data_IF_770658645305
#
_entry.id   IF_770658645305
#
_cell.length_a   1.000
_cell.length_b   1.000
_cell.length_c   1.000
_cell.angle_alpha   90.00
_cell.angle_beta   90.00
_cell.angle_gamma   90.00
#
_symmetry.space_group_name_H-M   'P 1'
#
loop_
_entity.id
_entity.type
_entity.pdbx_description
1 polymer ?
#
# COMPACT_ATOMS: atom_id res chain seq x y z
N UNK A 1 -9.52 -1.43 13.38
CA UNK A 1 -9.09 -2.67 12.07
C UNK A 1 -7.65 -3.31 12.57
N UNK A 2 -7.38 -4.40 11.83
CA UNK A 2 -5.77 -4.61 12.05
C UNK A 2 -5.32 -5.04 10.50
N UNK A 3 -3.82 -4.79 10.77
CA UNK A 3 -3.18 -5.31 9.23
C UNK A 3 -2.12 -6.45 10.13
N UNK A 4 -2.06 -7.55 9.34
CA UNK A 4 -1.45 -8.94 9.37
C UNK A 4 -0.51 -9.06 8.85
N UNK A 5 0.69 -9.66 8.81
CA UNK A 5 1.34 -10.06 8.24
C UNK A 5 1.93 -9.80 6.80
N UNK A 6 2.18 -8.45 7.27
CA UNK A 6 2.42 -7.50 5.99
C UNK A 6 3.91 -7.34 5.66
N UNK A 7 4.41 -7.78 4.35
CA UNK A 7 5.52 -7.64 3.63
C UNK A 7 5.12 -6.20 2.88
N UNK A 8 6.27 -5.48 3.27
CA UNK A 8 6.91 -4.37 2.79
C UNK A 8 8.05 -4.64 1.81
N UNK A 9 7.62 -4.16 0.67
CA UNK A 9 9.10 -4.31 -0.66
C UNK A 9 9.15 -3.23 -1.67
N UNK A 10 10.24 -2.45 -1.92
CA UNK A 10 10.18 -1.12 -1.90
C UNK A 10 11.21 -0.71 -3.13
N UNK A 11 11.09 0.13 -3.82
CA UNK A 11 11.83 0.26 -5.12
C UNK A 11 12.51 1.51 -5.82
N UNK A 12 13.71 1.46 -6.07
CA UNK A 12 13.94 3.21 -6.27
C UNK A 12 13.33 3.49 -7.89
N UNK A 13 12.34 4.29 -7.97
CA UNK A 13 11.95 4.66 -9.58
C UNK A 13 12.40 6.14 -9.86
N UNK A 14 12.93 6.42 -11.00
CA UNK A 14 13.10 7.64 -11.82
C UNK A 14 11.51 8.84 -11.04
N UNK A 15 11.35 9.55 -10.56
CA UNK A 15 10.11 10.30 -10.19
C UNK A 15 9.93 10.48 -11.49
N UNK A 16 10.25 11.23 -12.35
CA UNK A 16 10.06 11.49 -14.16
C UNK A 16 8.63 10.29 -14.60
N UNK A 17 9.16 8.85 -14.17
CA UNK A 17 8.45 7.93 -14.58
C UNK A 17 6.96 8.30 -13.27
N UNK A 18 6.82 8.65 -12.50
CA UNK A 18 5.93 8.36 -11.74
C UNK A 18 5.35 9.67 -11.98
N UNK A 19 5.61 10.79 -12.38
CA UNK A 19 5.22 12.51 -12.15
C UNK A 19 3.96 12.29 -12.84
N UNK A 20 3.73 11.95 -14.41
CA UNK A 20 2.62 11.78 -15.23
C UNK A 20 1.07 11.15 -14.65
N UNK A 21 1.26 10.24 -13.49
CA UNK A 21 0.62 9.39 -12.99
C UNK A 21 -0.32 9.74 -11.78
N UNK A 22 0.69 10.92 -11.15
CA UNK A 22 0.62 11.64 -10.20
C UNK A 22 -0.63 13.22 -10.30
N UNK A 23 -1.42 13.51 -9.68
CA UNK A 23 -2.28 14.48 -9.55
C UNK A 23 -1.22 15.77 -9.43
N UNK A 24 -1.30 16.96 -10.21
CA UNK A 24 -0.71 18.34 -10.17
C UNK A 24 -0.69 19.06 -8.88
N UNK A 25 -1.94 18.47 -8.09
CA UNK A 25 -2.37 19.15 -7.13
C UNK A 25 -1.30 18.14 -5.51
N UNK A 26 -0.19 17.22 -6.33
CA UNK A 26 0.40 16.44 -4.88
C UNK A 26 1.81 16.60 -5.90
N UNK A 27 3.02 16.94 -4.47
CA UNK A 27 4.46 16.22 -5.24
C UNK A 27 4.36 15.23 -4.54
N UNK A 28 5.64 14.43 -5.76
CA UNK A 28 6.42 13.37 -5.43
C UNK A 28 7.36 13.59 -3.87
N UNK A 29 6.81 12.98 -3.10
CA UNK A 29 7.83 13.00 -1.90
C UNK A 29 9.35 12.08 -2.26
N UNK A 30 10.33 12.63 -1.93
CA UNK A 30 11.81 11.81 -2.25
C UNK A 30 12.48 11.82 -1.17
N UNK A 31 13.39 10.58 -1.44
CA UNK A 31 14.26 10.32 -0.11
C UNK A 31 15.38 10.61 -0.67
N UNK A 32 16.14 11.56 -0.20
CA UNK A 32 17.91 11.70 -0.78
C UNK A 32 17.72 11.41 -2.50
N UNK A 33 16.82 12.55 -2.78
CA UNK A 33 16.24 12.78 -4.24
C UNK A 33 15.75 11.43 -5.28
N UNK A 34 15.62 10.28 -4.70
CA UNK A 34 15.14 9.44 -4.87
C UNK A 34 13.63 8.76 -5.10
N UNK A 35 12.66 9.08 -5.97
CA UNK A 35 11.31 8.42 -5.50
C UNK A 35 10.85 7.17 -5.47
N UNK A 36 10.21 6.03 -4.59
CA UNK A 36 9.81 4.92 -4.45
C UNK A 36 8.49 4.41 -4.82
N UNK A 37 8.21 3.37 -5.59
CA UNK A 37 7.39 2.37 -5.36
C UNK A 37 7.34 1.19 -4.45
N UNK A 38 6.01 0.63 -4.04
CA UNK A 38 5.65 -0.01 -2.97
C UNK A 38 5.13 -1.14 -3.21
N UNK A 39 5.10 -2.33 -3.12
CA UNK A 39 4.85 -3.25 -3.23
C UNK A 39 4.12 -4.11 -2.03
N UNK A 40 2.90 -4.14 -1.22
CA UNK A 40 2.33 -4.74 0.40
C UNK A 40 1.65 -5.52 0.02
N UNK A 41 1.60 -6.69 0.03
CA UNK A 41 0.92 -8.00 0.39
C UNK A 41 0.32 -7.98 1.92
N UNK A 42 -0.74 -8.12 2.46
CA UNK A 42 -1.33 -8.06 3.91
C UNK A 42 -2.47 -8.62 3.49
N UNK A 43 -2.79 -9.00 5.16
CA UNK A 43 -4.34 -9.38 5.50
C UNK A 43 -4.93 -8.22 6.30
N UNK A 44 -6.17 -7.71 5.90
CA UNK A 44 -7.01 -7.07 6.92
C UNK A 44 -7.63 -7.81 7.76
N UNK A 45 -8.00 -7.51 8.69
CA UNK A 45 -8.93 -7.82 9.56
C UNK A 45 -9.89 -7.16 10.16
N UNK A 46 -10.99 -7.31 11.37
CA UNK A 46 -11.29 -6.77 11.89
C UNK A 46 -12.09 -5.12 11.70
N UNK A 47 -12.50 -4.94 9.92
CA UNK A 47 -12.90 -3.70 9.71
C UNK A 47 -14.13 -3.17 9.68
N UNK A 48 -14.34 -2.27 10.58
CA UNK A 48 -15.47 -1.70 11.42
C UNK A 48 -16.37 -1.51 10.43
N UNK A 49 -17.68 -1.09 11.37
CA UNK A 49 -19.45 -1.38 11.24
C UNK A 49 -19.63 -0.53 10.02
N UNK A 50 -18.99 0.54 9.33
CA UNK A 50 -19.44 1.21 8.46
C UNK A 50 -19.68 0.74 7.45
N UNK A 51 -18.59 -0.19 6.49
CA UNK A 51 -18.08 -0.37 5.21
C UNK A 51 -17.97 -1.78 4.86
N UNK A 52 -18.39 -2.87 5.91
CA UNK A 52 -18.15 -4.24 5.60
C UNK A 52 -18.90 -5.08 7.03
N UNK A 53 -18.86 -6.29 7.58
CA UNK A 53 -20.07 -7.18 8.36
C UNK A 53 -18.39 -6.97 9.30
N UNK A 54 -18.62 -7.06 10.64
CA UNK A 54 -17.97 -7.12 11.92
C UNK A 54 -17.61 -8.00 11.65
N UNK A 55 -16.05 -8.07 12.16
CA UNK A 55 -15.07 -9.55 12.23
C UNK A 55 -14.88 -9.72 10.49
N UNK A 56 -15.30 -8.75 9.53
CA UNK A 56 -14.43 -9.54 7.99
C UNK A 56 -12.61 -9.38 7.87
N UNK A 57 -12.48 -10.51 7.39
CA UNK A 57 -10.99 -10.86 7.33
C UNK A 57 -10.96 -11.16 5.60
N UNK A 58 -10.09 -10.61 5.10
CA UNK A 58 -9.51 -10.63 3.81
C UNK A 58 -8.01 -10.18 3.21
N UNK A 59 -7.82 -10.65 2.30
CA UNK A 59 -6.05 -10.45 1.64
C UNK A 59 -6.20 -9.34 0.97
N UNK A 60 -5.69 -7.93 1.31
CA UNK A 60 -5.60 -6.90 -0.39
C UNK A 60 -4.21 -6.58 0.20
N UNK A 61 -3.47 -6.38 -1.29
CA UNK A 61 -2.45 -5.56 -2.06
C UNK A 61 -2.40 -4.61 -2.40
N UNK A 62 -1.21 -4.07 -2.07
CA UNK A 62 -1.13 -2.42 -2.90
C UNK A 62 0.19 -1.93 -3.28
N UNK A 63 -0.19 -1.32 -4.42
CA UNK A 63 0.83 -1.00 -5.49
C UNK A 63 1.04 1.06 -4.83
N UNK A 64 1.77 1.40 -4.23
CA UNK A 64 1.62 2.74 -3.94
C UNK A 64 3.03 3.51 -3.97
N UNK A 65 3.38 4.67 -4.32
CA UNK A 65 3.89 5.57 -4.08
C UNK A 65 3.67 6.77 -2.94
N UNK A 66 5.16 7.74 -2.62
CA UNK A 66 5.33 8.35 -1.64
C UNK A 66 5.33 9.70 -1.80
N UNK A 67 3.60 10.63 -1.68
CA UNK A 67 3.70 12.19 -2.16
C UNK A 67 3.58 12.85 -0.92
N UNK A 68 3.52 14.34 -0.98
CA UNK A 68 3.32 15.20 -0.12
C UNK A 68 2.31 16.00 -0.86
N UNK A 69 1.32 16.97 0.09
CA UNK A 69 0.26 17.94 -0.36
C UNK A 69 0.83 18.84 0.44
N UNK A 70 0.82 20.42 -0.15
CA UNK A 70 1.32 21.50 0.59
C UNK A 70 -0.22 22.37 0.50
N UNK A 71 -0.65 22.52 1.92
CA UNK A 71 -2.12 23.41 2.50
C UNK A 71 -1.97 24.44 3.39
N UNK A 72 -3.00 25.05 3.50
CA UNK A 72 -2.83 26.02 4.72
C UNK A 72 -2.42 25.40 5.85
N UNK A 73 -2.37 24.63 6.10
CA UNK A 73 -1.88 23.54 7.41
C UNK A 73 -0.66 23.21 7.52
N UNK A 74 0.43 23.63 6.50
CA UNK A 74 1.36 23.18 6.05
C UNK A 74 1.69 21.90 5.23
N UNK A 75 2.31 21.49 5.39
CA UNK A 75 3.24 20.27 4.59
C UNK A 75 2.63 18.99 4.79
N UNK A 76 1.84 17.81 4.46
CA UNK A 76 1.58 16.61 4.67
C UNK A 76 1.71 15.66 3.72
N UNK A 77 3.07 14.70 4.34
CA UNK A 77 3.45 13.68 3.86
C UNK A 77 2.09 12.31 3.71
N UNK A 78 2.64 11.55 2.68
CA UNK A 78 1.37 10.09 2.88
C UNK A 78 1.58 9.43 1.39
N UNK A 79 0.71 8.61 1.37
CA UNK A 79 0.74 7.48 0.05
C UNK A 79 -0.50 8.13 -0.55
N UNK A 80 0.15 7.65 -2.32
CA UNK A 80 -0.95 7.65 -3.41
C UNK A 80 -0.59 6.22 -3.72
N UNK A 81 -1.92 5.66 -3.84
CA UNK A 81 -2.15 4.58 -4.59
C UNK A 81 -2.53 4.40 -5.79
N UNK A 82 -1.98 3.36 -6.78
CA UNK A 82 -1.87 3.18 -8.00
C UNK A 82 -2.94 1.91 -8.03
N UNK A 83 -2.73 1.17 -7.59
CA UNK A 83 -4.24 0.13 -7.26
C UNK A 83 -4.26 -0.50 -5.37
N UNK A 84 -5.21 -1.14 -5.68
CA UNK A 84 -5.83 -1.80 -4.24
C UNK A 84 -6.39 -2.79 -4.27
N UNK A 85 -5.81 -4.32 -4.58
CA UNK A 85 -6.25 -5.61 -5.05
C UNK A 85 -6.94 -6.35 -3.86
N UNK A 86 -7.91 -6.25 -3.67
CA UNK A 86 -8.82 -7.19 -2.53
C UNK A 86 -9.98 -8.17 -3.11
N UNK A 87 -10.07 -9.50 -2.00
CA UNK A 87 -10.74 -10.54 -2.02
C UNK A 87 -12.46 -9.66 -1.69
N UNK A 88 -12.92 -8.60 -1.20
CA UNK A 88 -13.87 -8.68 -0.53
C UNK A 88 -13.96 -7.57 -1.32
N UNK A 89 -15.29 -7.95 -2.42
CA UNK A 89 -16.35 -7.20 -3.45
C UNK A 89 -16.80 -6.36 -2.56
N UNK A 90 -17.24 -6.45 -1.77
CA UNK A 90 -18.30 -5.07 -1.03
C UNK A 90 -17.59 -4.47 -0.55
N UNK A 91 -16.38 -4.78 0.23
CA UNK A 91 -15.27 -3.59 0.23
C UNK A 91 -15.07 -2.78 -0.63
N UNK A 92 -14.57 -3.32 -1.70
CA UNK A 92 -14.01 -2.54 -3.29
C UNK A 92 -14.90 -1.99 -3.79
N UNK A 93 -16.69 -1.99 -3.90
CA UNK A 93 -17.35 -0.84 -4.29
C UNK A 93 -17.45 0.31 -3.67
N UNK A 94 -17.33 -0.28 -2.31
CA UNK A 94 -17.70 0.85 -1.01
C UNK A 94 -16.52 1.69 -0.56
N UNK A 95 -15.38 1.10 -0.56
CA UNK A 95 -13.73 1.83 -1.23
C UNK A 95 -14.00 3.20 -2.05
N UNK A 96 -13.83 2.22 -3.35
CA UNK A 96 -14.52 3.32 -4.53
C UNK A 96 -15.49 4.14 -4.64
N UNK A 97 -16.36 4.28 -4.00
CA UNK A 97 -17.59 5.52 -3.41
C UNK A 97 -17.31 6.18 -2.75
N UNK A 98 -16.96 5.53 -1.31
CA UNK A 98 -16.68 6.26 -0.92
C UNK A 98 -15.03 7.30 0.34
N UNK A 99 -13.99 6.29 -0.72
CA UNK A 99 -12.47 6.74 -0.43
C UNK A 99 -12.15 7.48 -1.61
N UNK A 100 -12.49 7.32 -2.69
CA UNK A 100 -12.30 7.72 -3.66
C UNK A 100 -11.07 6.63 -4.38
N UNK A 101 -10.79 5.91 -3.82
CA UNK A 101 -9.32 4.72 -3.86
C UNK A 101 -9.64 3.71 -4.93
N UNK A 102 -8.28 3.56 -5.64
CA UNK A 102 -8.47 2.97 -6.91
C UNK A 102 -8.49 1.21 -6.84
N UNK A 103 -9.64 0.33 -5.94
CA UNK A 103 -9.61 -0.40 -5.55
C UNK A 103 -10.08 -1.74 -6.83
N UNK A 104 -9.71 -3.14 -6.62
CA UNK A 104 -9.95 -4.26 -7.96
C UNK A 104 -10.56 -5.12 -7.21
N UNK A 105 -11.29 -5.73 -7.93
CA UNK A 105 -11.63 -7.46 -7.51
C UNK A 105 -10.50 -7.96 -7.33
N UNK A 106 -9.81 -9.08 -6.57
CA UNK A 106 -8.91 -9.71 -6.90
C UNK A 106 -9.16 -11.33 -6.02
N UNK A 107 -9.25 -12.76 -6.91
CA UNK A 107 -8.64 -13.83 -6.32
C UNK A 107 -7.26 -13.64 -5.70
N UNK A 108 -7.33 -13.92 -4.60
CA UNK A 108 -5.97 -13.90 -3.80
C UNK A 108 -5.80 -15.32 -2.38
N UNK A 109 -4.82 -15.62 -2.09
CA UNK A 109 -4.70 -16.51 -0.97
C UNK A 109 -3.31 -16.23 -0.24
N UNK A 110 -3.46 -16.38 0.90
CA UNK A 110 -2.58 -16.37 1.84
C UNK A 110 -2.29 -17.21 2.67
N UNK A 111 -1.11 -18.06 2.89
CA UNK A 111 -1.20 -19.70 3.25
C UNK A 111 0.25 -19.98 3.64
N UNK A 112 0.37 -19.71 5.32
CA UNK A 112 1.10 -20.37 6.25
C UNK A 112 2.11 -20.62 5.48
N UNK A 113 3.40 -21.08 5.22
CA UNK A 113 4.65 -21.60 5.38
C UNK A 113 5.30 -22.19 6.07
N UNK A 114 6.29 -22.95 6.16
CA UNK A 114 7.42 -23.65 7.42
C UNK A 114 7.70 -22.50 7.75
N UNK A 115 8.33 -20.60 7.33
CA UNK A 115 9.30 -20.09 8.01
C UNK A 115 8.32 -18.77 7.55
N UNK A 116 7.14 -18.73 7.05
CA UNK A 116 6.27 -17.30 6.72
C UNK A 116 5.53 -17.30 5.89
N UNK A 117 5.16 -16.95 4.76
CA UNK A 117 3.42 -16.73 4.11
C UNK A 117 4.09 -17.25 2.52
N UNK A 118 3.01 -17.63 1.87
CA UNK A 118 2.89 -17.63 0.41
C UNK A 118 1.53 -17.04 -0.13
N UNK A 119 2.23 -15.60 -0.64
CA UNK A 119 0.56 -15.01 -0.80
C UNK A 119 0.48 -15.29 -2.60
N UNK A 120 -0.55 -15.26 -2.82
CA UNK A 120 -1.02 -14.90 -4.57
C UNK A 120 -2.20 -14.00 -4.91
N UNK A 121 -2.39 -13.05 -5.72
CA UNK A 121 -3.10 -12.26 -6.12
C UNK A 121 -3.10 -12.04 -7.84
N UNK A 122 -3.98 -12.59 -8.23
CA UNK A 122 -4.59 -12.67 -9.56
C UNK A 122 -6.47 -11.63 -9.31
N UNK A 123 -5.89 -10.00 -10.39
CA UNK A 123 -7.05 -9.17 -10.51
C UNK A 123 -8.11 -9.71 -11.27
N UNK A 124 -9.35 -9.73 -11.06
CA UNK A 124 -10.41 -10.23 -11.72
C UNK A 124 -11.52 -9.41 -11.97
N UNK A 125 -11.12 -8.15 -11.39
CA UNK A 125 -11.90 -6.83 -11.50
C UNK A 125 -12.20 -6.54 -13.19
N UNK A 126 -13.56 -6.65 -13.68
CA UNK A 126 -13.87 -6.30 -15.13
C UNK A 126 -13.42 -5.08 -15.96
N UNK A 127 -12.53 -5.11 -16.57
CA UNK A 127 -12.07 -3.62 -17.85
C UNK A 127 -10.78 -2.94 -16.78
N UNK A 128 -10.44 -3.98 -15.53
CA UNK A 128 -9.08 -3.18 -15.24
C UNK A 128 -7.68 -4.01 -16.04
N UNK A 129 -6.50 -3.30 -15.85
CA UNK A 129 -5.51 -4.12 -16.46
C UNK A 129 -5.25 -4.90 -15.56
N UNK A 130 -4.90 -6.13 -16.15
CA UNK A 130 -4.14 -7.52 -15.34
C UNK A 130 -3.42 -6.72 -14.13
N UNK A 131 -3.28 -7.82 -13.04
CA UNK A 131 -1.93 -7.82 -12.70
C UNK A 131 -1.60 -9.11 -11.90
N UNK A 132 -0.68 -9.72 -11.34
CA UNK A 132 -0.54 -10.79 -10.65
C UNK A 132 0.67 -10.92 -9.65
N UNK A 133 0.31 -11.41 -8.52
CA UNK A 133 1.63 -11.06 -7.64
C UNK A 133 1.70 -13.01 -7.36
N UNK A 134 2.73 -13.29 -7.52
CA UNK A 134 2.85 -14.78 -6.52
C UNK A 134 4.32 -14.43 -5.71
N UNK A 135 4.31 -14.82 -4.26
CA UNK A 135 5.60 -14.43 -3.52
C UNK A 135 5.36 -15.07 -2.28
N UNK A 136 6.58 -15.98 -2.09
CA UNK A 136 6.64 -16.45 -0.65
C UNK A 136 7.47 -15.71 -0.10
N UNK A 137 7.32 -15.34 1.33
CA UNK A 137 8.33 -14.17 2.11
C UNK A 137 8.48 -14.47 3.40
N UNK A 138 9.11 -14.57 3.95
CA UNK A 138 9.57 -14.69 5.73
C UNK A 138 10.42 -14.07 6.23
N UNK A 139 10.04 -13.52 7.54
CA UNK A 139 11.22 -12.52 8.27
C UNK A 139 11.97 -12.93 8.67
N UNK A 140 13.13 -12.51 9.27
CA UNK A 140 14.05 -12.96 9.48
C UNK A 140 14.94 -12.35 10.48
N UNK A 141 15.50 -12.72 11.68
CA UNK A 141 15.38 -12.20 12.98
C UNK A 141 14.82 -11.19 13.65
N UNK A 142 15.29 -10.19 14.78
CA UNK A 142 14.34 -9.85 15.61
C UNK A 142 13.62 -8.62 14.93
N UNK A 143 12.21 -8.30 15.73
CA UNK A 143 11.51 -6.90 15.54
C UNK A 143 11.84 -6.10 15.66
N UNK A 144 11.74 -5.03 15.46
CA UNK A 144 12.49 -3.37 16.38
C UNK A 144 11.64 -2.20 15.42
N UNK A 145 11.76 -1.50 15.98
CA UNK A 145 11.75 0.35 15.50
C UNK A 145 12.16 0.31 14.47
N UNK A 146 12.02 1.19 13.18
CA UNK A 146 12.67 1.73 12.47
C UNK A 146 13.80 2.63 13.06
N UNK A 147 15.59 2.77 12.53
CA UNK A 147 15.88 3.79 12.93
C UNK A 147 15.38 5.41 12.56
N UNK A 148 14.91 5.85 13.56
CA UNK A 148 14.53 7.51 13.33
C UNK A 148 15.54 8.38 11.82
N UNK A 149 14.88 8.57 10.65
CA UNK A 149 15.39 9.28 9.64
C UNK A 149 16.41 8.45 8.80
N UNK A 150 15.99 6.91 9.28
CA UNK A 150 16.27 5.99 8.43
C UNK A 150 15.37 6.00 7.26
N UNK A 151 15.86 5.31 6.24
CA UNK A 151 14.66 4.76 4.70
C UNK A 151 13.72 4.28 5.54
N UNK A 152 13.77 2.90 5.73
CA UNK A 152 12.55 2.60 6.89
C UNK A 152 11.90 3.02 7.30
N UNK A 153 12.20 4.04 7.84
CA UNK A 153 10.96 5.16 9.27
C UNK A 153 10.73 5.80 8.13
N UNK A 154 11.44 6.65 6.82
CA UNK A 154 10.79 7.14 5.64
C UNK A 154 9.49 6.69 4.96
N UNK A 155 10.10 5.26 4.60
CA UNK A 155 9.18 4.19 3.92
C UNK A 155 7.95 4.24 4.55
N UNK A 156 7.99 4.13 6.26
CA UNK A 156 6.37 3.16 6.89
C UNK A 156 5.68 4.64 7.80
N UNK A 157 6.64 5.42 8.32
CA UNK A 157 6.03 6.60 8.94
C UNK A 157 5.04 7.34 8.67
N UNK A 158 3.95 6.85 7.35
CA UNK A 158 2.88 7.22 6.84
C UNK A 158 1.56 7.07 6.90
N UNK A 159 1.08 8.35 7.57
CA UNK A 159 0.15 8.66 8.54
C UNK A 159 -0.99 9.19 7.91
N UNK A 160 -0.92 9.47 6.46
CA UNK A 160 -2.12 10.18 5.43
C UNK A 160 -2.23 9.39 4.14
N UNK A 161 -3.14 9.36 3.42
CA UNK A 161 -3.20 8.68 2.14
C UNK A 161 -4.04 10.04 1.25
N UNK A 162 -3.81 10.06 0.54
CA UNK A 162 -4.30 10.87 -0.43
C UNK A 162 -5.17 9.99 -1.64
N UNK A 163 -6.46 10.48 -2.12
CA UNK A 163 -7.04 9.87 -3.07
C UNK A 163 -7.76 11.03 -4.28
N UNK A 164 -8.44 10.87 -5.28
CA UNK A 164 -8.90 11.89 -6.42
C UNK A 164 -10.31 11.44 -6.66
N UNK A 165 -11.35 12.26 -6.51
CA UNK A 165 -12.48 11.76 -7.50
C UNK A 165 -12.61 11.57 -8.91
N UNK A 166 -13.57 11.16 -9.22
CA UNK A 166 -13.20 11.10 -11.11
C UNK A 166 -13.54 12.43 -11.71
N UNK A 167 -13.76 13.46 -10.69
CA UNK A 167 -13.46 15.08 -11.36
C UNK A 167 -11.87 15.88 -11.02
N UNK A 168 -11.24 14.84 -10.39
CA UNK A 168 -9.80 15.64 -10.03
C UNK A 168 -9.67 16.19 -8.82
N UNK A 169 -10.95 16.46 -7.71
CA UNK A 169 -10.84 17.14 -6.78
C UNK A 169 -10.02 15.69 -5.38
N UNK A 170 -9.09 16.49 -4.91
CA UNK A 170 -8.39 15.78 -4.10
C UNK A 170 -9.15 15.65 -2.74
N UNK A 171 -8.55 14.64 -2.06
CA UNK A 171 -8.78 14.17 -0.67
C UNK A 171 -7.52 13.89 -0.29
N UNK A 172 -7.61 13.98 1.55
CA UNK A 172 -6.87 12.94 2.63
C UNK A 172 -7.33 12.57 3.50
N UNK A 173 -6.89 11.67 3.99
CA UNK A 173 -7.48 10.36 4.79
C UNK A 173 -6.49 10.28 5.61
N UNK A 174 -6.59 10.39 7.15
CA UNK A 174 -5.61 10.33 7.91
C UNK A 174 -5.89 9.10 8.77
N UNK A 175 -4.35 8.57 8.94
CA UNK A 175 -4.74 7.03 9.59
C UNK A 175 -3.91 6.90 10.82
N UNK A 176 -3.97 6.34 12.20
CA UNK A 176 -3.73 6.41 13.61
C UNK A 176 -3.39 4.74 14.05
N UNK A 177 -1.98 5.27 13.72
CA UNK A 177 -1.12 3.47 14.32
C UNK A 177 0.32 3.96 15.02
N UNK A 178 0.32 2.93 15.93
CA UNK A 178 2.05 2.90 16.70
C UNK A 178 2.91 2.70 15.29
N UNK A 179 4.02 3.15 15.74
CA UNK A 179 5.24 3.07 14.96
C UNK A 179 5.53 1.24 14.43
N UNK A 180 5.92 1.29 13.37
CA UNK A 180 6.10 -0.63 12.96
C UNK A 180 7.02 -0.89 13.65
N UNK A 181 6.40 -2.13 14.45
CA UNK A 181 7.65 -3.41 14.37
C UNK A 181 8.17 -3.95 13.18
N UNK A 182 9.08 -3.71 12.97
CA UNK A 182 9.93 -4.35 11.37
C UNK A 182 10.60 -5.36 11.82
N UNK A 183 10.46 -6.40 10.95
CA UNK A 183 11.94 -7.27 10.44
C UNK A 183 12.29 -7.40 9.36
N UNK A 184 13.64 -7.63 9.08
CA UNK A 184 14.03 -8.01 7.87
C UNK A 184 13.28 -9.17 7.22
N UNK A 185 13.31 -9.21 5.74
CA UNK A 185 12.69 -10.15 5.25
C UNK A 185 13.17 -10.40 4.18
N UNK A 186 12.78 -12.36 3.87
CA UNK A 186 13.60 -12.49 2.36
C UNK A 186 12.07 -12.68 1.93
N UNK A 187 12.49 -12.52 0.29
CA UNK A 187 11.02 -13.06 -0.56
C UNK A 187 11.59 -13.89 -1.41
N UNK A 188 11.41 -15.04 -1.76
CA UNK A 188 11.56 -15.64 -3.56
C UNK A 188 10.15 -15.08 -4.53
N UNK A 189 10.47 -13.99 -5.18
CA UNK A 189 9.17 -14.02 -6.56
C UNK A 189 8.94 -14.78 -7.63
N UNK A 190 7.86 -15.14 -7.25
CA UNK A 190 7.68 -16.35 -8.67
C UNK A 190 7.05 -15.66 -9.72
N UNK A 191 5.88 -14.32 -9.00
CA UNK A 191 5.68 -13.70 -10.03
C UNK A 191 5.41 -12.30 -9.63
N UNK A 192 5.68 -10.91 -10.80
CA UNK A 192 5.46 -9.46 -9.90
C UNK A 192 5.28 -8.98 -11.61
N UNK A 193 3.67 -9.69 -11.31
CA UNK A 193 3.31 -8.38 -13.01
C UNK A 193 2.42 -7.55 -12.58
N UNK A 194 2.65 -6.26 -11.28
CA UNK A 194 1.71 -5.61 -11.02
C UNK A 194 1.77 -4.07 -11.55
N UNK A 195 2.80 -3.77 -11.91
CA UNK A 195 3.08 -2.32 -12.95
C UNK A 195 3.11 -2.11 -14.41
N UNK A 196 2.69 -3.26 -14.66
CA UNK A 196 2.78 -2.72 -16.04
C UNK A 196 1.82 -1.53 -16.68
N UNK A 197 0.94 -1.60 -16.38
CA UNK A 197 -0.13 -0.52 -16.87
C UNK A 197 0.34 1.29 -16.08
N UNK A 198 1.45 1.16 -15.53
CA UNK A 198 2.62 2.15 -15.04
C UNK A 198 3.58 2.65 -16.06
N UNK A 199 3.54 1.89 -16.89
CA UNK A 199 4.85 1.62 -17.82
C UNK A 199 6.33 1.43 -16.42
N UNK A 200 6.06 0.86 -15.73
CA UNK A 200 7.48 0.49 -14.52
C UNK A 200 7.08 -0.94 -14.41
N UNK A 201 8.26 -1.29 -14.60
CA UNK A 201 9.46 -3.01 -14.62
C UNK A 201 9.96 -3.16 -13.00
N UNK A 202 9.54 -4.01 -12.59
CA UNK A 202 10.36 -4.56 -10.92
C UNK A 202 11.08 -5.53 -11.47
N UNK A 203 12.43 -5.53 -12.13
CA UNK A 203 13.32 -6.99 -12.47
C UNK A 203 14.42 -6.67 -11.44
N UNK A 204 14.55 -5.92 -10.89
CA UNK A 204 15.52 -5.81 -9.90
C UNK A 204 15.12 -6.22 -8.08
N UNK A 205 16.30 -6.54 -7.86
CA UNK A 205 15.73 -7.01 -5.75
C UNK A 205 15.03 -5.60 -5.22
N UNK A 206 14.24 -5.55 -4.66
CA UNK A 206 13.93 -4.37 -3.40
C UNK A 206 15.14 -3.83 -2.84
N UNK A 207 14.84 -2.56 -2.68
CA UNK A 207 16.27 -2.00 -1.96
C UNK A 207 15.88 -2.11 -0.38
N UNK A 208 14.77 -2.19 0.16
CA UNK A 208 13.98 -2.41 1.11
C UNK A 208 12.94 -3.28 0.99
N UNK A 209 13.28 -4.57 1.84
CA UNK A 209 12.18 -5.76 2.67
C UNK A 209 12.14 -5.85 4.00
N UNK A 210 10.71 -5.56 4.16
CA UNK A 210 10.61 -5.78 5.91
C UNK A 210 9.83 -6.48 5.76
N UNK A 211 9.12 -6.81 7.05
CA UNK A 211 8.28 -7.59 7.47
C UNK A 211 7.52 -6.83 8.78
N UNK A 212 6.28 -7.04 9.16
CA UNK A 212 5.43 -6.43 9.96
C UNK A 212 4.17 -8.10 10.18
N UNK A 213 4.58 -8.15 11.56
CA UNK A 213 3.36 -9.41 11.97
C UNK A 213 1.84 -8.88 12.24
N UNK A 214 1.69 -7.50 12.92
CA UNK A 214 0.57 -6.88 13.11
C UNK A 214 0.71 -5.62 13.20
N UNK A 215 -0.36 -4.42 13.33
CA UNK A 215 -0.42 -3.31 13.24
C UNK A 215 -2.29 -2.96 13.67
N UNK A 216 -2.19 -2.37 14.66
CA UNK A 216 -3.84 -2.03 15.24
C UNK A 216 -3.55 -0.65 14.55
N UNK A 217 -5.21 -0.51 13.56
CA UNK A 217 -4.97 0.76 12.99
C UNK A 217 -6.08 1.55 12.93
N UNK A 218 -6.37 2.87 13.17
CA UNK A 218 -7.44 3.40 12.70
C UNK A 218 -7.44 4.36 11.63
N UNK A 219 -8.51 4.20 10.93
CA UNK A 219 -8.82 5.00 9.65
C UNK A 219 -9.99 6.67 9.85
N UNK A 220 -9.50 7.95 9.48
CA UNK A 220 -10.90 8.72 9.98
C UNK A 220 -11.32 9.28 8.41
N UNK A 221 -12.72 9.26 8.47
CA UNK A 221 -13.13 9.96 6.89
C UNK A 221 -12.37 11.15 6.31
N UNK A 222 -12.50 10.90 5.02
CA UNK A 222 -11.94 11.67 3.91
C UNK A 222 -12.03 13.28 4.11
N UNK A 223 -11.16 14.41 3.84
CA UNK A 223 -11.56 15.81 4.55
C UNK A 223 -11.22 15.78 2.46
N UNK A 224 -11.99 16.84 1.86
CA UNK A 224 -11.32 17.44 0.95
C UNK A 224 -10.07 18.37 0.51
N UNK A 225 -9.50 18.21 0.28
CA UNK A 225 -8.89 19.48 -0.03
C UNK A 225 -8.84 20.76 -0.98
N UNK A 226 -8.76 22.37 -0.06
CA UNK A 226 -9.06 22.82 -0.86
C UNK A 226 -7.83 23.52 -2.32
#
# INVERSE_FOLDING_TARGET
>A
MQWLDLLFAHWPIPAAMLRPLIPAGLEIDLWQGEAYLSVVPFRMAGVGPVFLPVGSSFAELNVRTYVKHHGKDGERAGVWFFSLDATSRVGVRLARRFFHLPYYDARMSVEPVAAGYRYTSERTHRGAPPARLEVTYSPVGPAALAEPGSLDDWLTARYSLFSADLRGRLYRGDVSHEPWLLQPATADWGRLELTSALGVTLDTAPVSLTFSKRLHVRATALKRLA
#
